data_IF_472771506320
#
_entry.id   IF_472771506320
#
_cell.length_a   1.000
_cell.length_b   1.000
_cell.length_c   1.000
_cell.angle_alpha   90.00
_cell.angle_beta   90.00
_cell.angle_gamma   90.00
#
_symmetry.space_group_name_H-M   'P 1'
#
loop_
_entity.id
_entity.type
_entity.pdbx_description
1 polymer ?
#
# COMPACT_ATOMS: atom_id res chain seq x y z
N UNK A 1 -17.33 9.78 -5.27
CA UNK A 1 -17.51 8.60 -5.48
C UNK A 1 -16.92 7.57 -4.44
N UNK A 2 -18.08 6.35 -3.71
CA UNK A 2 -16.78 5.64 -2.85
C UNK A 2 -16.98 4.60 -3.53
N UNK A 3 -15.89 3.43 -3.39
CA UNK A 3 -15.71 2.43 -4.15
C UNK A 3 -17.00 1.54 -3.79
N UNK A 4 -17.65 1.65 -2.40
CA UNK A 4 -19.51 1.31 -2.38
C UNK A 4 -20.18 1.55 -3.24
N UNK A 5 -20.52 2.72 -4.25
CA UNK A 5 -21.26 3.02 -4.63
C UNK A 5 -20.56 2.48 -6.10
N UNK A 6 -19.46 2.17 -6.41
CA UNK A 6 -18.69 1.72 -7.73
C UNK A 6 -19.23 -0.02 -8.08
N UNK A 7 -19.03 -0.67 -6.66
CA UNK A 7 -19.31 -1.93 -6.63
C UNK A 7 -20.65 -2.25 -6.38
N UNK A 8 -22.01 -1.38 -6.43
CA UNK A 8 -23.17 -1.03 -6.20
C UNK A 8 -23.50 -1.04 -7.65
N UNK A 9 -23.14 -0.15 -8.26
CA UNK A 9 -23.41 0.18 -9.95
C UNK A 9 -22.66 -1.36 -10.52
N UNK A 10 -21.74 -1.89 -10.61
CA UNK A 10 -21.08 -2.94 -11.59
C UNK A 10 -22.09 -3.99 -11.30
N UNK A 11 -22.67 -4.49 -10.06
CA UNK A 11 -23.27 -5.56 -9.58
C UNK A 11 -25.07 -4.96 -10.14
N UNK A 12 -25.44 -4.22 -10.11
CA UNK A 12 -26.84 -3.60 -10.81
C UNK A 12 -26.33 -3.61 -12.18
N UNK A 13 -25.33 -3.58 -13.02
CA UNK A 13 -25.15 -3.70 -14.48
C UNK A 13 -24.90 -5.17 -14.83
N UNK A 14 -24.63 -6.08 -14.00
CA UNK A 14 -24.43 -7.18 -13.83
C UNK A 14 -25.82 -8.13 -13.46
N UNK A 15 -26.88 -8.54 -14.60
CA UNK A 15 -27.91 -9.46 -14.92
C UNK A 15 -27.11 -10.74 -14.07
N UNK A 16 -26.76 -10.88 -13.02
CA UNK A 16 -26.59 -12.19 -12.35
C UNK A 16 -27.34 -12.91 -11.12
N UNK A 17 -28.52 -13.85 -12.02
CA UNK A 17 -29.37 -14.68 -10.89
C UNK A 17 -28.40 -15.03 -9.52
N UNK A 18 -27.33 -15.15 -9.44
CA UNK A 18 -26.82 -15.84 -8.26
C UNK A 18 -26.39 -14.77 -7.63
N UNK A 19 -26.12 -13.60 -7.58
CA UNK A 19 -25.96 -12.51 -6.77
C UNK A 19 -24.47 -11.87 -6.44
N UNK A 20 -23.45 -12.39 -7.27
CA UNK A 20 -22.22 -12.18 -7.53
C UNK A 20 -22.19 -10.92 -7.99
N UNK A 21 -20.87 -9.86 -7.16
CA UNK A 21 -20.38 -8.84 -7.37
C UNK A 21 -19.70 -8.58 -8.74
N UNK A 22 -19.11 -10.11 -9.24
CA UNK A 22 -17.88 -10.31 -10.47
C UNK A 22 -18.44 -11.49 -11.12
N UNK A 23 -19.87 -11.57 -11.98
CA UNK A 23 -20.38 -12.54 -12.85
C UNK A 23 -19.25 -12.89 -13.49
N UNK A 24 -19.25 -13.72 -14.15
CA UNK A 24 -18.67 -14.37 -15.42
C UNK A 24 -19.91 -15.66 -16.17
N UNK A 25 -20.10 -15.10 -17.13
CA UNK A 25 -20.69 -16.31 -18.45
C UNK A 25 -19.82 -17.21 -18.85
N UNK A 26 -18.87 -17.61 -18.66
CA UNK A 26 -17.36 -17.76 -19.44
C UNK A 26 -16.80 -18.88 -18.56
N UNK A 27 -16.99 -18.60 -16.74
CA UNK A 27 -16.50 -19.64 -16.01
C UNK A 27 -17.97 -20.69 -15.53
N UNK A 28 -17.55 -21.98 -15.35
CA UNK A 28 -18.11 -22.80 -14.93
C UNK A 28 -18.69 -22.56 -13.49
N UNK A 29 -18.06 -21.64 -12.40
CA UNK A 29 -18.41 -21.37 -11.22
C UNK A 29 -19.37 -20.56 -11.70
N UNK A 30 -19.46 -19.66 -12.85
CA UNK A 30 -20.59 -18.61 -12.85
C UNK A 30 -20.38 -17.20 -11.98
N UNK A 31 -19.49 -17.23 -11.83
CA UNK A 31 -18.38 -15.76 -11.20
C UNK A 31 -16.62 -15.97 -11.51
N UNK A 32 -16.29 -14.69 -11.49
CA UNK A 32 -14.87 -14.72 -11.25
C UNK A 32 -14.15 -15.35 -10.00
N UNK A 33 -13.42 -16.01 -10.40
CA UNK A 33 -12.27 -16.73 -9.41
C UNK A 33 -11.42 -16.33 -8.93
N UNK A 34 -10.67 -15.71 -9.88
CA UNK A 34 -9.00 -15.60 -10.29
C UNK A 34 -8.74 -13.96 -10.72
N UNK A 35 -8.29 -13.15 -10.02
CA UNK A 35 -8.31 -11.50 -10.94
C UNK A 35 -7.29 -11.64 -11.81
N UNK A 36 -5.67 -11.93 -11.72
CA UNK A 36 -4.86 -12.29 -12.59
C UNK A 36 -5.02 -11.51 -13.82
N UNK A 37 -5.51 -12.62 -14.92
CA UNK A 37 -5.92 -12.47 -16.06
C UNK A 37 -6.53 -10.94 -16.43
N UNK A 38 -7.83 -10.42 -15.97
CA UNK A 38 -8.57 -9.14 -15.97
C UNK A 38 -7.26 -7.74 -15.47
N UNK A 39 -6.61 -8.27 -14.40
CA UNK A 39 -5.71 -7.36 -13.73
C UNK A 39 -4.65 -7.07 -14.39
N UNK A 40 -3.96 -8.16 -15.37
CA UNK A 40 -3.05 -7.82 -16.63
C UNK A 40 -3.42 -7.24 -17.41
N UNK A 41 -4.25 -7.22 -18.11
CA UNK A 41 -5.34 -6.86 -19.48
C UNK A 41 -5.49 -5.43 -18.66
N UNK A 42 -5.83 -4.81 -17.63
CA UNK A 42 -5.89 -3.48 -16.85
C UNK A 42 -4.46 -3.16 -17.25
N UNK A 43 -3.63 -3.82 -16.72
CA UNK A 43 -2.33 -3.24 -16.53
C UNK A 43 -1.15 -2.68 -17.59
N UNK A 44 -1.40 -3.46 -18.38
CA UNK A 44 -1.40 -3.96 -20.40
C UNK A 44 -2.10 -2.38 -20.40
N UNK A 45 -3.53 -2.61 -20.80
CA UNK A 45 -3.96 -0.91 -21.79
C UNK A 45 -3.56 0.43 -20.35
N UNK A 46 -3.11 0.28 -19.38
CA UNK A 46 -2.58 0.93 -18.81
C UNK A 46 -1.20 1.45 -18.82
N UNK A 47 -0.59 1.26 -20.00
CA UNK A 47 0.44 1.12 -20.40
C UNK A 47 2.26 0.86 -19.31
N UNK A 48 1.73 0.24 -18.22
CA UNK A 48 2.30 -0.44 -16.78
C UNK A 48 3.06 -1.80 -17.35
N UNK A 49 4.17 -2.11 -16.31
CA UNK A 49 4.54 -2.78 -16.49
C UNK A 49 3.87 -4.08 -15.87
N UNK A 50 3.95 -4.97 -15.91
CA UNK A 50 3.21 -6.39 -15.44
C UNK A 50 4.14 -7.01 -14.11
N UNK A 51 5.62 -7.07 -14.35
CA UNK A 51 6.25 -7.66 -13.77
C UNK A 51 6.22 -6.92 -11.68
N UNK A 52 6.09 -5.11 -12.08
CA UNK A 52 6.37 -4.37 -11.13
C UNK A 52 4.63 -3.97 -10.50
N UNK A 53 3.73 -4.22 -11.29
CA UNK A 53 2.71 -3.62 -11.26
C UNK A 53 1.84 -5.30 -10.82
N UNK A 54 1.48 -5.75 -9.74
CA UNK A 54 0.57 -7.16 -9.72
C UNK A 54 -0.15 -6.77 -8.69
N UNK A 55 -1.25 -7.40 -8.45
CA UNK A 55 -2.08 -7.43 -7.19
C UNK A 55 -1.54 -7.36 -5.98
N UNK A 56 -0.18 -8.16 -5.43
CA UNK A 56 0.59 -8.17 -4.20
C UNK A 56 1.19 -6.66 -3.87
N UNK A 57 1.61 -5.96 -4.81
CA UNK A 57 2.11 -4.53 -4.42
C UNK A 57 1.10 -3.81 -4.45
N UNK A 58 -0.30 -3.68 -5.36
CA UNK A 58 -0.89 -3.06 -4.71
C UNK A 58 -1.41 -3.11 -3.62
N UNK A 59 -1.50 -4.30 -2.79
CA UNK A 59 -1.86 -5.05 -1.71
C UNK A 59 -0.72 -3.80 -0.48
N UNK A 60 0.66 -4.34 -1.02
CA UNK A 60 1.74 -4.00 -0.22
C UNK A 60 1.35 -2.11 -0.04
N UNK A 61 1.50 -1.77 -1.17
CA UNK A 61 1.28 -0.09 -1.06
C UNK A 61 0.12 0.37 -0.59
N UNK A 62 -1.28 -0.50 -0.55
CA UNK A 62 -2.53 -0.01 0.46
C UNK A 62 -2.09 -0.11 1.82
N UNK A 63 -1.23 -1.26 2.35
CA UNK A 63 -1.14 -1.47 3.52
C UNK A 63 -0.20 -0.30 3.95
N UNK A 64 1.07 -0.63 3.34
CA UNK A 64 1.90 0.92 3.51
C UNK A 64 1.28 2.17 4.51
N UNK A 65 0.38 2.70 3.12
CA UNK A 65 -0.32 3.89 3.21
C UNK A 65 -1.17 3.85 4.23
N UNK A 66 -1.61 2.56 4.97
CA UNK A 66 -2.58 2.85 5.80
C UNK A 66 -1.91 2.91 7.08
N UNK A 67 -0.64 2.22 6.85
CA UNK A 67 0.17 2.51 8.34
C UNK A 67 0.80 3.78 8.23
N UNK A 68 1.40 4.22 7.36
CA UNK A 68 1.62 5.62 7.12
C UNK A 68 0.46 6.86 8.12
N UNK A 69 -0.66 6.52 8.45
CA UNK A 69 -2.02 7.38 8.30
C UNK A 69 -1.56 7.62 10.20
N UNK A 70 -0.96 6.73 10.74
CA UNK A 70 -1.01 5.95 12.06
C UNK A 70 -1.78 5.08 12.61
N UNK A 71 -2.53 4.54 11.71
CA UNK A 71 -3.54 3.35 12.09
C UNK A 71 -3.22 2.33 12.68
N UNK A 72 -4.04 1.73 13.74
CA UNK A 72 -3.51 1.13 14.86
C UNK A 72 -3.09 -0.36 14.19
N UNK A 73 -2.13 -0.93 14.70
CA UNK A 73 -2.03 -2.59 14.08
C UNK A 73 -2.98 -2.99 13.99
N UNK A 74 -4.11 -3.58 14.75
CA UNK A 74 -4.74 -4.53 15.10
C UNK A 74 -6.24 -3.24 13.15
N UNK A 75 -6.48 -2.09 13.78
CA UNK A 75 -7.32 -1.46 12.44
C UNK A 75 -6.76 -2.55 10.98
N UNK A 76 -4.90 -2.02 10.60
CA UNK A 76 -4.83 -3.05 9.60
C UNK A 76 -4.66 -4.07 9.29
N UNK A 77 -4.57 -4.99 10.58
CA UNK A 77 -4.92 -6.50 10.36
C UNK A 77 -6.01 -6.79 9.50
N UNK A 78 -7.25 -6.12 10.31
CA UNK A 78 -8.96 -6.16 10.13
C UNK A 78 -8.81 -5.65 8.67
N UNK A 79 -8.30 -4.61 7.86
CA UNK A 79 -8.58 -3.75 6.94
C UNK A 79 -7.98 -5.09 5.93
N UNK A 80 -6.53 -5.44 6.48
CA UNK A 80 -5.84 -6.87 4.93
C UNK A 80 -6.10 -8.08 5.05
N UNK A 81 -7.07 -8.15 6.13
CA UNK A 81 -7.41 -9.83 6.48
C UNK A 81 -6.50 -10.29 7.06
N UNK A 82 -5.14 -10.27 7.27
CA UNK A 82 -3.71 -11.36 7.72
C UNK A 82 -4.47 -11.53 9.01
N UNK A 83 -3.53 -13.00 8.90
CA UNK A 83 -4.48 -14.11 10.02
C UNK A 83 -3.80 -14.36 11.37
N UNK A 84 -2.68 -13.02 11.30
CA UNK A 84 -1.36 -12.75 12.66
C UNK A 84 -0.77 -11.46 12.32
N UNK A 85 -1.21 -10.94 13.65
CA UNK A 85 0.02 -9.54 13.61
C UNK A 85 1.10 -9.58 13.31
N UNK A 86 1.96 -10.61 13.23
CA UNK A 86 3.53 -10.66 12.68
C UNK A 86 3.42 -10.63 11.21
N UNK A 87 2.34 -10.99 10.65
CA UNK A 87 2.35 -10.32 9.47
C UNK A 87 2.23 -8.69 9.09
N UNK A 88 1.29 -8.13 9.91
CA UNK A 88 1.33 -6.26 9.48
C UNK A 88 2.50 -6.32 10.60
N UNK A 89 2.98 -6.44 10.86
CA UNK A 89 4.51 -5.81 11.84
C UNK A 89 5.00 -5.30 10.69
N UNK A 90 5.69 -5.97 9.62
CA UNK A 90 6.66 -5.26 8.77
C UNK A 90 5.96 -4.08 7.81
N UNK A 91 4.67 -3.99 7.94
CA UNK A 91 4.57 -2.23 7.71
C UNK A 91 4.69 -1.11 8.66
N UNK A 92 4.04 -1.49 9.81
CA UNK A 92 4.51 -0.54 10.94
C UNK A 92 6.06 -0.12 11.13
N UNK A 93 7.00 -1.17 11.37
CA UNK A 93 8.45 -1.19 11.43
C UNK A 93 9.06 0.00 10.05
N UNK A 94 8.17 -0.04 8.90
CA UNK A 94 8.83 0.48 7.54
C UNK A 94 8.27 1.51 7.86
N UNK A 95 7.00 2.49 8.99
CA UNK A 95 6.93 3.63 8.93
C UNK A 95 8.13 4.11 10.07
N UNK A 96 8.28 3.17 11.06
CA UNK A 96 9.24 3.72 11.76
C UNK A 96 10.29 4.30 11.37
N UNK A 97 10.69 3.22 10.31
CA UNK A 97 12.42 3.96 9.74
C UNK A 97 12.08 5.20 8.96
N UNK A 98 10.71 5.38 8.28
CA UNK A 98 10.62 6.68 7.41
C UNK A 98 10.51 7.68 8.23
N UNK A 99 10.01 7.98 9.95
CA UNK A 99 9.84 8.70 10.81
C UNK A 99 11.53 8.82 11.36
N UNK A 100 12.24 7.71 11.90
CA UNK A 100 13.93 8.26 12.24
C UNK A 100 14.36 8.40 11.05
N UNK A 101 14.31 8.87 9.61
CA UNK A 101 14.80 9.19 8.67
C UNK A 101 14.59 10.91 8.49
N UNK A 102 13.10 10.53 8.80
CA UNK A 102 12.79 12.35 8.53
C UNK A 102 13.33 12.82 10.01
N UNK A 103 13.31 12.28 11.24
CA UNK A 103 14.03 13.15 12.23
C UNK A 103 15.09 13.81 11.80
N UNK A 104 16.01 12.33 11.35
CA UNK A 104 17.53 12.25 11.35
C UNK A 104 18.10 13.62 10.04
N UNK A 105 17.65 13.98 9.07
CA UNK A 105 17.09 15.21 8.04
C UNK A 105 16.89 15.78 8.77
N UNK A 106 15.97 15.96 9.81
CA UNK A 106 15.65 17.54 10.43
C UNK A 106 17.20 18.23 11.37
N UNK A 107 17.71 16.71 11.99
CA UNK A 107 18.87 17.13 12.94
C UNK A 107 19.85 17.60 12.15
N UNK A 108 20.41 16.92 11.22
CA UNK A 108 21.28 17.17 10.11
C UNK A 108 21.40 18.36 9.71
N UNK A 109 20.64 19.17 9.49
CA UNK A 109 19.94 20.45 9.30
C UNK A 109 20.44 22.12 10.31
N UNK A 110 21.32 20.89 11.41
CA UNK A 110 21.11 22.78 12.58
C UNK A 110 22.51 22.20 13.23
N UNK A 111 23.67 22.03 12.76
CA UNK A 111 24.87 21.98 12.88
C UNK A 111 25.69 22.46 11.82
N UNK A 112 25.92 23.82 11.48
CA UNK A 112 27.06 24.29 11.15
C UNK A 112 27.98 24.69 12.46
N UNK A 113 29.03 23.83 12.62
CA UNK A 113 30.38 23.74 13.35
C UNK A 113 30.84 25.13 12.87
N UNK A 114 30.89 26.17 13.65
CA UNK A 114 31.46 27.46 13.17
C UNK A 114 33.53 27.02 13.83
N UNK A 115 34.28 27.32 12.96
CA UNK A 115 35.32 27.07 13.38
C UNK A 115 36.07 27.48 14.69
N UNK A 116 35.91 27.33 15.57
CA UNK A 116 37.12 27.50 16.76
C UNK A 116 37.88 27.73 16.88
N UNK A 117 38.51 29.50 16.37
CA UNK A 117 39.92 29.94 16.79
C UNK A 117 40.37 29.33 17.47
N UNK A 118 41.13 28.97 17.32
CA UNK A 118 43.05 28.65 18.61
C UNK A 118 44.17 29.24 17.94
N UNK A 119 43.62 30.57 18.77
CA UNK A 119 45.30 31.61 18.81
C UNK A 119 46.69 30.18 19.17
N UNK A 120 47.86 30.47 18.23
CA UNK A 120 49.01 30.71 19.07
C UNK A 120 49.49 30.46 20.36
N UNK A 121 50.42 29.35 20.88
CA UNK A 121 51.18 29.24 21.67
C UNK A 121 52.16 28.11 21.15
N UNK A 122 53.13 27.97 20.97
CA UNK A 122 54.31 27.13 21.12
C UNK A 122 55.70 28.01 20.94
N UNK A 123 56.78 27.46 21.67
CA UNK A 123 57.99 28.49 22.38
C UNK A 123 58.85 28.58 21.48
#
# INVERSE_FOLDING_TARGET
RGIVEILKREHEMAEDPKGWIFPSTRAPSGHMTHINGPFARCVKRAGLNLSLVTPHAIRHTAITRLANTGAGVRTIQEFSGHQSIAMVMRYVHAQDEIVNRALDDMEGGTIEEHPASRKSRRS
#
